data_IF_255594918438
#
_entry.id   IF_255594918438
#
_cell.length_a   1.000
_cell.length_b   1.000
_cell.length_c   1.000
_cell.angle_alpha   90.00
_cell.angle_beta   90.00
_cell.angle_gamma   90.00
#
_symmetry.space_group_name_H-M   'P 1'
#
loop_
_entity.id
_entity.type
_entity.pdbx_description
1 polymer ?
#
# COMPACT_ATOMS: atom_id res chain seq x y z
N UNK A 1 10.39 -1.88 45.32
CA UNK A 1 11.20 -3.07 44.77
C UNK A 1 10.81 -2.90 43.49
N UNK A 2 11.94 -2.45 42.66
CA UNK A 2 11.81 -1.43 41.39
C UNK A 2 12.26 -2.82 40.66
N UNK A 3 11.50 -4.07 40.12
CA UNK A 3 12.17 -4.57 38.83
C UNK A 3 10.29 -5.30 38.79
N UNK A 4 9.77 -4.65 37.60
CA UNK A 4 8.97 -4.92 36.86
C UNK A 4 9.19 -5.00 35.50
N UNK A 5 9.92 -6.09 35.39
CA UNK A 5 10.65 -6.18 33.66
C UNK A 5 9.42 -6.00 33.10
N UNK A 6 9.15 -5.52 32.06
CA UNK A 6 8.54 -5.14 31.21
C UNK A 6 9.29 -6.42 29.84
N UNK A 7 8.25 -7.75 30.86
CA UNK A 7 8.62 -8.99 29.37
C UNK A 7 8.03 -8.76 28.62
N UNK A 8 8.57 -8.97 27.56
CA UNK A 8 8.77 -8.48 26.13
C UNK A 8 7.87 -9.16 25.18
N UNK A 9 6.98 -8.36 24.79
CA UNK A 9 6.00 -9.12 23.69
C UNK A 9 6.91 -9.84 22.46
N UNK A 10 7.80 -11.06 22.54
CA UNK A 10 7.85 -11.51 21.88
C UNK A 10 6.65 -13.18 22.25
N UNK A 11 6.21 -13.08 20.45
CA UNK A 11 5.43 -14.42 20.56
C UNK A 11 6.08 -15.43 20.73
N UNK A 12 6.09 -16.37 21.70
CA UNK A 12 6.53 -17.22 22.12
C UNK A 12 5.88 -18.37 20.60
N UNK A 13 6.73 -18.87 19.82
CA UNK A 13 6.68 -19.46 18.66
C UNK A 13 7.38 -18.94 17.45
N UNK A 14 8.74 -18.46 17.53
CA UNK A 14 9.52 -18.34 16.87
C UNK A 14 10.28 -19.32 16.70
N UNK A 15 9.95 -20.91 17.01
CA UNK A 15 10.50 -22.33 17.33
C UNK A 15 11.21 -22.35 15.61
N UNK A 16 12.71 -22.84 15.84
CA UNK A 16 14.10 -23.33 14.69
C UNK A 16 12.53 -23.39 13.27
N UNK A 17 13.04 -22.89 12.81
CA UNK A 17 12.83 -23.16 11.36
C UNK A 17 13.41 -24.55 10.44
N UNK A 18 12.36 -25.37 10.55
CA UNK A 18 12.51 -26.34 10.03
C UNK A 18 12.72 -26.12 8.12
N UNK A 19 14.02 -26.24 7.68
CA UNK A 19 13.46 -26.45 5.91
C UNK A 19 13.29 -27.64 5.56
N UNK A 20 11.97 -26.92 4.62
CA UNK A 20 11.13 -28.21 4.15
C UNK A 20 9.74 -28.14 4.32
N UNK A 21 9.31 -27.14 4.11
CA UNK A 21 7.68 -26.65 2.96
C UNK A 21 7.63 -25.43 2.33
N UNK A 22 8.07 -25.34 1.20
CA UNK A 22 7.82 -24.17 0.71
C UNK A 22 5.79 -24.31 0.31
N UNK A 23 5.31 -23.43 1.67
CA UNK A 23 3.67 -23.15 1.69
C UNK A 23 3.61 -22.08 0.39
N UNK A 24 3.69 -22.86 -0.95
CA UNK A 24 3.42 -21.88 -2.33
C UNK A 24 2.29 -20.74 -1.74
N UNK A 25 1.93 -19.53 -1.07
CA UNK A 25 0.91 -18.84 -0.73
C UNK A 25 0.16 -18.93 -2.54
N UNK A 26 -1.02 -19.53 -2.84
CA UNK A 26 -2.13 -19.46 -3.95
C UNK A 26 -2.38 -17.88 -3.19
N UNK A 27 -2.47 -16.95 -3.96
CA UNK A 27 -3.57 -16.16 -4.19
C UNK A 27 -4.61 -16.32 -5.00
N UNK A 28 -5.83 -15.81 -4.55
CA UNK A 28 -6.98 -16.31 -5.24
C UNK A 28 -6.93 -15.70 -6.84
N UNK A 29 -7.35 -16.30 -7.81
CA UNK A 29 -7.77 -15.08 -8.92
C UNK A 29 -8.02 -13.92 -8.88
N UNK A 30 -7.29 -13.09 -9.35
CA UNK A 30 -7.31 -11.28 -9.12
C UNK A 30 -8.75 -10.86 -9.62
N UNK A 31 -9.55 -11.47 -10.60
CA UNK A 31 -11.20 -11.68 -10.39
C UNK A 31 -12.34 -11.88 -9.35
N UNK A 32 -11.23 -12.51 -8.56
CA UNK A 32 -12.51 -13.56 -7.01
C UNK A 32 -12.67 -11.95 -6.42
N UNK A 33 -14.29 -12.45 -6.42
CA UNK A 33 -15.23 -11.10 -5.79
C UNK A 33 -15.42 -11.80 -4.37
N UNK A 34 -14.41 -11.09 -3.48
CA UNK A 34 -15.13 -11.61 -2.34
C UNK A 34 -16.55 -11.03 -1.38
N UNK A 35 -17.44 -12.10 -1.22
CA UNK A 35 -18.75 -11.69 -0.28
C UNK A 35 -18.15 -11.73 1.12
N UNK A 36 -18.23 -10.98 1.96
CA UNK A 36 -17.81 -11.55 3.33
C UNK A 36 -19.04 -10.53 3.90
N UNK A 37 -19.91 -11.18 4.98
CA UNK A 37 -20.81 -10.31 5.82
C UNK A 37 -20.04 -9.55 6.70
N UNK A 38 -20.69 -8.43 6.42
CA UNK A 38 -20.49 -6.77 7.11
C UNK A 38 -19.67 -7.48 8.82
N UNK A 39 -20.82 -8.15 9.49
CA UNK A 39 -20.94 -8.54 11.21
C UNK A 39 -19.36 -9.71 10.88
N UNK A 40 -19.41 -10.31 10.17
CA UNK A 40 -17.86 -11.08 10.51
C UNK A 40 -16.92 -10.27 10.04
N UNK A 41 -16.40 -9.10 9.17
CA UNK A 41 -15.69 -8.06 9.33
C UNK A 41 -15.51 -7.25 10.25
N UNK A 42 -16.38 -6.82 11.18
CA UNK A 42 -16.17 -6.02 12.17
C UNK A 42 -16.12 -6.66 13.23
N UNK A 43 -16.66 -8.67 13.49
CA UNK A 43 -15.75 -8.86 14.31
C UNK A 43 -14.35 -9.32 14.40
N UNK A 44 -13.50 -9.47 13.29
CA UNK A 44 -12.06 -9.57 12.89
C UNK A 44 -11.21 -8.13 13.20
N UNK A 45 -11.94 -6.60 13.05
CA UNK A 45 -11.55 -5.65 13.78
C UNK A 45 -10.84 -5.95 14.36
N UNK A 46 -9.44 -5.32 14.36
CA UNK A 46 -8.38 -5.47 15.26
C UNK A 46 -7.51 -6.59 16.19
N UNK A 47 -8.57 -8.10 15.76
CA UNK A 47 -8.34 -8.91 16.46
C UNK A 47 -7.58 -10.35 14.73
N UNK A 48 -6.34 -9.97 14.78
CA UNK A 48 -5.58 -11.03 13.74
C UNK A 48 -5.41 -12.06 14.23
N UNK A 49 -6.19 -13.02 13.41
CA UNK A 49 -5.35 -14.48 13.86
C UNK A 49 -3.76 -14.77 13.58
N UNK A 50 -3.53 -16.17 13.39
CA UNK A 50 -2.29 -16.08 13.19
C UNK A 50 -1.75 -16.25 11.76
N UNK A 51 -3.19 -17.08 10.77
CA UNK A 51 -3.09 -17.21 9.43
C UNK A 51 -3.60 -15.61 8.61
N UNK A 52 -3.80 -14.62 9.35
CA UNK A 52 -3.63 -13.34 9.34
C UNK A 52 -2.26 -12.61 9.00
N UNK A 53 -1.44 -13.09 9.97
CA UNK A 53 0.06 -13.01 10.34
C UNK A 53 1.12 -13.43 9.21
N UNK A 54 0.84 -14.80 9.35
CA UNK A 54 1.48 -15.63 8.19
C UNK A 54 1.09 -15.03 7.00
N UNK A 55 -0.28 -14.74 6.60
CA UNK A 55 -0.62 -14.27 4.88
C UNK A 55 0.21 -12.71 5.10
N UNK A 56 -0.10 -11.62 6.06
CA UNK A 56 0.61 -10.59 5.64
C UNK A 56 2.20 -10.81 5.28
N UNK A 57 2.62 -11.54 6.45
CA UNK A 57 4.23 -11.82 5.97
C UNK A 57 4.21 -12.46 4.34
N UNK A 58 3.81 -13.51 3.96
CA UNK A 58 3.65 -13.99 2.55
C UNK A 58 4.04 -13.04 1.64
N UNK A 59 2.69 -11.94 1.73
CA UNK A 59 2.26 -11.10 0.98
C UNK A 59 3.51 -10.00 0.73
N UNK A 60 3.97 -9.71 1.65
CA UNK A 60 5.12 -8.66 1.83
C UNK A 60 6.46 -9.21 1.15
N UNK A 61 6.80 -10.93 1.56
CA UNK A 61 7.96 -11.48 1.08
C UNK A 61 7.58 -11.77 -0.40
N UNK A 62 6.89 -11.49 -0.82
CA UNK A 62 6.62 -11.93 -2.96
C UNK A 62 6.43 -10.70 -2.93
N UNK A 63 6.72 -9.09 -2.59
CA UNK A 63 6.40 -7.97 -2.94
C UNK A 63 8.13 -8.51 -3.65
N UNK A 64 8.32 -7.97 -5.31
CA UNK A 64 9.36 -7.93 -5.52
C UNK A 64 10.51 -6.09 -5.01
N UNK A 65 12.14 -6.77 -4.54
CA UNK A 65 12.76 -5.64 -4.02
C UNK A 65 12.89 -4.66 -4.54
N UNK A 66 12.79 -3.94 -6.17
CA UNK A 66 12.60 -2.47 -6.52
C UNK A 66 11.72 -2.25 -5.90
N UNK A 67 10.26 -2.34 -5.98
CA UNK A 67 9.35 -1.50 -5.15
C UNK A 67 9.13 -2.04 -3.83
N UNK A 68 9.49 -2.69 -2.93
CA UNK A 68 9.89 -2.51 -1.27
C UNK A 68 10.78 -1.44 -1.46
N UNK A 69 12.02 -1.03 -1.99
CA UNK A 69 12.77 -0.23 -2.04
C UNK A 69 12.43 1.20 -2.28
N UNK A 70 11.66 1.14 -3.72
CA UNK A 70 10.65 2.18 -3.76
C UNK A 70 9.61 2.56 -2.58
N UNK A 71 8.64 1.97 -2.09
CA UNK A 71 7.95 2.41 -0.74
C UNK A 71 9.11 2.75 0.19
N UNK A 72 10.28 2.22 0.69
CA UNK A 72 10.83 2.24 2.09
C UNK A 72 11.76 4.26 1.53
N UNK A 73 11.49 4.17 -0.01
CA UNK A 73 12.68 5.63 -0.53
C UNK A 73 11.63 7.41 0.14
N UNK A 74 12.64 7.75 0.09
CA UNK A 74 12.04 8.93 1.26
C UNK A 74 11.36 9.74 -0.36
N UNK A 75 11.66 9.73 -1.40
CA UNK A 75 12.42 10.69 -2.74
C UNK A 75 10.62 9.45 -3.73
N UNK A 76 10.88 8.18 -3.62
CA UNK A 76 10.52 7.64 -4.37
C UNK A 76 8.86 7.02 -3.68
N UNK A 77 8.43 6.75 -2.25
CA UNK A 77 7.45 6.80 -1.83
C UNK A 77 6.00 7.65 -2.17
N UNK A 78 6.43 8.70 -2.48
CA UNK A 78 5.07 9.28 -3.20
C UNK A 78 4.78 9.15 -4.37
N UNK A 79 6.10 9.17 -5.57
CA UNK A 79 5.77 8.69 -6.66
C UNK A 79 4.88 7.02 -7.16
N UNK A 80 5.40 6.03 -6.16
CA UNK A 80 5.10 4.86 -5.85
C UNK A 80 3.36 4.96 -5.66
N UNK A 81 2.83 5.82 -4.11
CA UNK A 81 1.64 5.85 -4.21
C UNK A 81 0.62 6.33 -5.15
N UNK A 82 1.34 7.59 -5.85
CA UNK A 82 0.76 7.79 -7.47
C UNK A 82 0.30 6.74 -8.07
N UNK A 83 1.65 6.19 -8.82
CA UNK A 83 1.85 5.30 -9.48
C UNK A 83 0.67 3.56 -9.49
N UNK A 84 0.33 4.10 -8.14
CA UNK A 84 -0.78 2.68 -7.54
C UNK A 84 -2.17 3.06 -8.52
N UNK A 85 -2.47 4.26 -7.86
CA UNK A 85 -4.07 4.84 -8.65
C UNK A 85 -4.01 5.13 -10.31
N UNK A 86 -2.73 5.13 -11.05
CA UNK A 86 -2.76 5.21 -12.21
C UNK A 86 -3.31 4.19 -13.03
N UNK A 87 -4.84 4.70 -13.87
CA UNK A 87 -5.56 3.72 -14.75
C UNK A 87 -4.94 3.39 -15.50
N UNK A 88 -4.77 1.42 -15.60
CA UNK A 88 -4.45 0.58 -16.89
C UNK A 88 -4.58 1.48 -18.48
N UNK A 89 -5.89 1.67 -18.21
CA UNK A 89 -6.64 2.40 -19.69
C UNK A 89 -5.61 3.40 -20.31
N UNK A 90 -5.36 3.48 -21.39
CA UNK A 90 -4.76 4.88 -21.99
C UNK A 90 -5.79 6.24 -22.10
N UNK A 91 -6.61 5.97 -22.07
CA UNK A 91 -7.22 7.32 -22.24
C UNK A 91 -7.46 8.07 -20.50
N UNK A 92 -7.67 7.60 -19.79
CA UNK A 92 -7.64 7.78 -18.43
C UNK A 92 -6.42 8.11 -17.43
N UNK A 93 -5.82 7.14 -18.52
CA UNK A 93 -4.38 7.43 -17.84
C UNK A 93 -3.12 8.72 -18.51
N UNK A 94 -3.81 9.19 -19.64
CA UNK A 94 -3.38 10.26 -20.20
C UNK A 94 -4.25 11.61 -19.36
N UNK A 95 -5.39 11.27 -19.21
CA UNK A 95 -5.96 12.53 -18.43
C UNK A 95 -4.82 13.19 -16.75
N UNK A 96 -4.85 11.65 -16.41
CA UNK A 96 -4.21 11.39 -14.95
C UNK A 96 -2.27 12.27 -15.16
N UNK A 97 -2.12 12.03 -16.17
CA UNK A 97 -0.55 12.25 -16.76
C UNK A 97 -0.92 14.12 -17.02
N UNK A 98 -1.78 14.32 -17.51
CA UNK A 98 -1.60 16.07 -17.92
C UNK A 98 -2.11 16.46 -16.37
N UNK A 99 -3.16 15.80 -15.47
CA UNK A 99 -3.20 16.40 -13.82
C UNK A 99 -1.69 16.33 -13.14
N UNK A 100 -0.87 15.49 -13.17
CA UNK A 100 0.40 15.47 -12.98
C UNK A 100 1.60 16.15 -13.24
N UNK A 101 1.52 16.40 -14.41
CA UNK A 101 2.19 17.16 -15.32
C UNK A 101 1.91 18.59 -15.04
N UNK A 102 1.00 19.07 -14.35
CA UNK A 102 0.73 20.23 -13.81
C UNK A 102 1.03 20.66 -12.40
N UNK A 103 1.35 19.84 -11.36
CA UNK A 103 1.75 19.87 -10.16
C UNK A 103 3.16 19.20 -10.05
N UNK A 104 3.67 18.22 -10.57
CA UNK A 104 5.16 18.28 -10.00
C UNK A 104 6.19 18.06 -11.29
N UNK A 105 7.20 17.98 -11.20
CA UNK A 105 8.17 18.19 -11.99
C UNK A 105 8.49 16.87 -12.86
N UNK A 106 9.61 17.12 -14.33
CA UNK A 106 9.32 16.12 -15.08
C UNK A 106 9.86 14.58 -14.60
N UNK A 107 11.03 14.90 -13.69
CA UNK A 107 11.98 13.61 -12.63
C UNK A 107 10.96 13.06 -11.78
N UNK A 108 9.67 13.58 -11.32
CA UNK A 108 8.83 12.54 -10.30
C UNK A 108 7.59 12.33 -11.23
N UNK A 109 7.68 12.85 -12.39
CA UNK A 109 6.33 12.37 -13.19
C UNK A 109 6.97 11.08 -14.40
N UNK A 110 8.04 11.26 -14.23
CA UNK A 110 8.93 9.61 -14.88
C UNK A 110 8.96 8.72 -14.29
N UNK A 111 9.53 9.09 -13.04
CA UNK A 111 9.35 8.00 -11.79
C UNK A 111 7.86 7.55 -11.73
N UNK A 112 7.08 8.68 -11.58
CA UNK A 112 5.77 7.73 -11.46
C UNK A 112 5.43 6.77 -12.35
N UNK A 113 5.67 7.32 -13.59
CA UNK A 113 5.34 5.90 -14.88
C UNK A 113 5.93 5.40 -15.19
N UNK A 114 7.61 5.06 -14.59
CA UNK A 114 8.15 4.13 -14.54
C UNK A 114 7.45 2.67 -13.65
N UNK A 115 7.51 3.49 -12.57
CA UNK A 115 6.82 2.46 -10.81
C UNK A 115 5.25 1.88 -11.62
N UNK A 116 4.85 2.81 -12.11
CA UNK A 116 3.55 2.45 -12.99
C UNK A 116 3.41 1.20 -13.74
N UNK A 117 4.70 1.22 -14.93
CA UNK A 117 4.76 -0.38 -15.23
C UNK A 117 5.17 -1.17 -14.64
N UNK A 118 5.55 -0.78 -13.45
CA UNK A 118 6.18 -2.10 -12.86
C UNK A 118 5.17 -2.71 -11.94
N UNK A 119 3.82 -1.95 -11.11
CA UNK A 119 2.69 -2.16 -10.50
C UNK A 119 1.72 -2.84 -11.50
N UNK A 120 1.61 -2.78 -12.57
CA UNK A 120 0.63 -3.03 -13.33
C UNK A 120 0.69 -4.53 -13.59
N UNK A 121 1.51 -4.92 -13.59
CA UNK A 121 1.49 -6.82 -13.07
C UNK A 121 1.24 -7.12 -11.90
N UNK A 122 0.94 -6.18 -11.01
CA UNK A 122 0.85 -6.47 -9.56
C UNK A 122 -0.49 -7.57 -9.40
N UNK A 123 -0.61 -8.41 -8.43
CA UNK A 123 -1.62 -8.91 -7.94
C UNK A 123 -2.42 -8.16 -7.67
N UNK A 124 -3.98 -7.25 -7.48
CA UNK A 124 -4.54 -6.44 -6.69
C UNK A 124 -4.55 -6.79 -4.93
N UNK A 125 -4.27 -7.82 -4.98
CA UNK A 125 -4.27 -8.04 -2.87
C UNK A 125 -2.54 -7.85 -2.48
N UNK A 126 -1.87 -7.35 -3.66
CA UNK A 126 -0.22 -6.54 -3.02
C UNK A 126 -0.37 -4.97 -3.02
N UNK A 127 -1.53 -4.74 -3.56
CA UNK A 127 -1.21 -3.02 -3.96
C UNK A 127 -1.53 -2.08 -2.99
N UNK A 128 -2.33 -2.77 -1.92
CA UNK A 128 -2.47 -1.89 -0.42
C UNK A 128 -1.40 -2.60 0.59
N UNK A 129 -0.88 -3.48 0.56
CA UNK A 129 0.41 -4.16 1.44
C UNK A 129 1.28 -3.14 0.59
N UNK A 130 1.66 -2.96 -0.47
CA UNK A 130 2.92 -2.11 -0.78
C UNK A 130 3.04 -0.61 -0.29
N UNK A 131 1.45 -0.05 -0.68
CA UNK A 131 1.15 1.10 -0.15
C UNK A 131 1.55 1.55 0.96
N UNK A 132 0.91 0.67 1.99
CA UNK A 132 1.61 0.54 3.98
C UNK A 132 2.80 0.19 3.97
N UNK A 133 3.48 -0.14 3.23
CA UNK A 133 5.51 0.03 3.01
C UNK A 133 5.94 1.35 2.76
N UNK A 134 4.95 2.18 2.32
CA UNK A 134 5.73 3.73 1.58
C UNK A 134 4.72 4.97 3.23
N UNK A 135 4.41 4.46 3.75
CA UNK A 135 3.50 5.59 4.97
C UNK A 135 4.62 5.70 5.57
N UNK A 136 5.74 4.89 6.09
CA UNK A 136 6.50 5.59 7.23
C UNK A 136 8.01 6.19 6.15
N UNK A 137 8.02 6.46 5.38
CA UNK A 137 8.60 7.19 3.92
C UNK A 137 8.12 8.22 3.75
N UNK A 138 6.22 8.50 3.49
CA UNK A 138 5.89 9.68 3.45
C UNK A 138 5.64 10.41 4.64
N UNK A 139 5.37 10.20 5.57
CA UNK A 139 5.32 10.95 7.17
C UNK A 139 6.90 11.86 7.41
N UNK A 140 7.66 11.14 6.75
CA UNK A 140 8.80 12.17 6.88
C UNK A 140 9.24 13.65 5.55
N UNK A 141 8.24 13.20 4.70
CA UNK A 141 7.66 14.56 3.78
C UNK A 141 7.41 15.65 5.28
N UNK A 142 7.42 17.37 4.55
CA UNK A 142 7.37 18.54 4.99
C UNK A 142 5.50 18.36 5.25
N UNK A 143 5.02 18.67 5.79
CA UNK A 143 3.46 18.68 6.06
C UNK A 143 2.40 19.22 5.01
N UNK A 144 3.48 20.24 4.68
CA UNK A 144 2.70 21.24 3.38
C UNK A 144 2.37 20.05 2.08
N UNK A 145 3.83 19.48 1.60
CA UNK A 145 3.84 18.42 0.56
C UNK A 145 2.88 17.77 0.88
N UNK A 146 2.73 16.43 1.83
CA UNK A 146 1.77 15.70 2.09
C UNK A 146 0.47 16.48 1.87
N UNK A 147 -0.08 17.54 1.95
CA UNK A 147 -1.21 18.26 2.04
C UNK A 147 -1.41 18.24 0.22
N UNK A 148 -0.65 18.49 -0.17
CA UNK A 148 -0.52 18.92 -1.58
C UNK A 148 -0.72 17.38 -2.14
N UNK A 149 0.14 16.48 -2.06
CA UNK A 149 -0.06 15.23 -2.35
C UNK A 149 -1.31 14.34 -1.92
N UNK A 150 -2.01 14.84 -0.64
CA UNK A 150 -3.17 13.99 -0.67
C UNK A 150 -4.23 14.44 -1.68
N UNK A 151 -4.45 15.96 -2.22
CA UNK A 151 -4.92 16.54 -2.85
C UNK A 151 -5.08 16.24 -4.01
N UNK A 152 -4.16 15.54 -4.35
CA UNK A 152 -3.28 15.67 -5.97
C UNK A 152 -3.80 14.13 -6.09
N UNK A 153 -3.98 13.00 -5.01
CA UNK A 153 -3.87 11.87 -5.11
C UNK A 153 -5.50 11.56 -5.18
N UNK A 154 -6.39 12.49 -4.26
CA UNK A 154 -8.03 12.31 -4.44
C UNK A 154 -8.49 12.63 -5.79
N UNK A 155 -7.54 13.93 -6.48
CA UNK A 155 -8.02 14.24 -7.78
C UNK A 155 -7.64 13.24 -8.91
N UNK A 156 -6.72 12.47 -9.04
CA UNK A 156 -6.16 10.98 -9.80
C UNK A 156 -7.20 10.32 -9.68
N UNK A 157 -7.87 9.84 -8.27
CA UNK A 157 -8.59 8.98 -8.35
C UNK A 157 -10.02 9.63 -8.80
N UNK A 158 -10.52 10.59 -8.74
CA UNK A 158 -11.60 10.92 -9.32
C UNK A 158 -11.65 11.18 -10.62
N UNK A 159 -10.70 11.05 -11.46
CA UNK A 159 -10.64 11.60 -12.91
C UNK A 159 -11.46 10.74 -14.41
N UNK A 160 -12.08 9.76 -13.44
CA UNK A 160 -12.23 9.09 -14.73
C UNK A 160 -13.98 8.77 -13.98
N UNK A 161 -14.27 9.96 -12.98
CA UNK A 161 -15.48 10.09 -12.26
C UNK A 161 -16.27 8.74 -11.38
N UNK A 162 -15.75 7.90 -11.40
CA UNK A 162 -15.74 6.66 -10.30
C UNK A 162 -14.85 5.98 -9.81
N UNK A 163 -15.51 6.04 -8.50
CA UNK A 163 -14.04 5.25 -7.34
C UNK A 163 -14.08 3.50 -6.87
N UNK A 164 -13.14 3.28 -7.03
CA UNK A 164 -13.46 1.93 -6.64
C UNK A 164 -12.89 1.45 -5.28
N UNK A 165 -13.08 -0.09 -4.64
CA UNK A 165 -12.91 -0.12 -3.26
C UNK A 165 -11.42 0.19 -3.38
N UNK A 166 -10.21 -0.17 -3.66
CA UNK A 166 -8.82 -0.37 -3.47
C UNK A 166 -8.68 1.21 -3.25
N UNK A 167 -8.82 2.09 -4.25
CA UNK A 167 -8.90 3.52 -4.79
C UNK A 167 -9.17 4.13 -3.24
N UNK A 168 -10.62 4.15 -2.79
CA UNK A 168 -11.19 4.15 -1.74
C UNK A 168 -10.57 3.76 -0.71
N UNK A 169 -10.01 2.60 -0.06
CA UNK A 169 -9.68 2.68 1.15
C UNK A 169 -7.76 2.88 1.04
N UNK A 170 -7.19 3.05 -0.49
CA UNK A 170 -6.09 3.53 -0.46
C UNK A 170 -5.62 5.22 -0.14
N UNK A 171 -6.85 5.95 -0.34
CA UNK A 171 -6.67 7.54 0.24
C UNK A 171 -7.16 7.48 1.34
N UNK A 172 -8.08 6.16 1.76
CA UNK A 172 -8.34 6.77 3.33
C UNK A 172 -7.20 6.44 4.48
N UNK A 173 -6.65 5.43 3.70
CA UNK A 173 -5.10 5.13 4.66
C UNK A 173 -4.44 5.58 4.30
N UNK A 174 -4.24 6.81 3.60
CA UNK A 174 -3.07 7.72 3.47
C UNK A 174 -3.74 8.70 4.00
N UNK A 175 -5.30 9.39 4.38
CA UNK A 175 -5.46 10.38 4.98
C UNK A 175 -5.13 10.20 6.98
N UNK A 176 -5.68 8.90 7.20
CA UNK A 176 -5.75 8.54 8.81
C UNK A 176 -4.03 8.54 8.74
N UNK A 177 -3.14 7.44 8.14
CA UNK A 177 -2.04 7.15 8.42
C UNK A 177 -0.44 7.71 8.15
N UNK A 178 -1.34 9.00 7.46
CA UNK A 178 -0.20 9.82 6.83
C UNK A 178 -0.43 10.88 7.16
N UNK A 179 -1.60 11.60 6.89
CA UNK A 179 -1.91 13.21 7.38
C UNK A 179 -2.50 13.24 8.73
N UNK A 180 -3.36 12.83 9.08
CA UNK A 180 -3.80 12.74 10.44
C UNK A 180 -2.93 12.38 11.69
N UNK A 181 -2.07 11.65 10.87
CA UNK A 181 -0.99 11.12 12.42
C UNK A 181 0.25 12.08 12.05
N UNK A 182 -0.09 13.13 11.65
CA UNK A 182 1.20 14.19 12.00
C UNK A 182 0.52 15.83 12.70
#
# INVERSE_FOLDING_TARGET
DPHSSVAGFAPAGLGEDKPGAEHAFNLPPASTEFKVAAGEVVAQVGRPDNVDYVTAASLNSSLSLPLREAAMDRERAMALVLALVLDPGPEIRTVQQELLANHYDHGTLAEVLHLHGQVQGLHPMHRLPLASLAFPALRRQPRQLLQDFAANLDRLIAADGQVNLQEYCLAKLVGIQVIDAL
#
